data_IF_798593473120
#
_entry.id   IF_798593473120
#
_cell.length_a   1.000
_cell.length_b   1.000
_cell.length_c   1.000
_cell.angle_alpha   90.00
_cell.angle_beta   90.00
_cell.angle_gamma   90.00
#
_symmetry.space_group_name_H-M   'P 1'
#
loop_
_entity.id
_entity.type
_entity.pdbx_description
1 polymer ?
#
# COMPACT_ATOMS: atom_id res chain seq x y z
N UNK A 1 -25.17 -6.85 -12.89
CA UNK A 1 -24.09 -7.01 -11.69
C UNK A 1 -24.35 -7.37 -10.91
N UNK A 2 -23.17 -8.53 -10.53
CA UNK A 2 -23.17 -9.20 -9.03
C UNK A 2 -22.86 -8.15 -7.95
N UNK A 3 -23.05 -8.67 -6.79
CA UNK A 3 -22.86 -8.16 -5.46
C UNK A 3 -21.20 -7.75 -5.33
N UNK A 4 -20.84 -8.49 -5.89
CA UNK A 4 -19.13 -9.11 -5.78
C UNK A 4 -18.06 -8.19 -6.87
N UNK A 5 -19.30 -8.10 -7.70
CA UNK A 5 -18.19 -7.09 -8.95
C UNK A 5 -18.79 -5.68 -8.66
N UNK A 6 -20.10 -5.18 -8.29
CA UNK A 6 -20.47 -4.09 -7.86
C UNK A 6 -19.00 -3.30 -6.58
N UNK A 7 -19.16 -4.33 -5.81
CA UNK A 7 -18.05 -4.02 -4.67
C UNK A 7 -16.83 -3.51 -4.95
N UNK A 8 -16.42 -4.51 -6.10
CA UNK A 8 -14.75 -4.34 -6.91
C UNK A 8 -14.79 -3.30 -7.38
N UNK A 9 -15.64 -3.05 -7.99
CA UNK A 9 -15.75 -1.58 -9.21
C UNK A 9 -15.79 -0.05 -8.63
N UNK A 10 -16.70 -0.35 -7.28
CA UNK A 10 -16.94 0.94 -6.60
C UNK A 10 -15.84 1.08 -5.70
N UNK A 11 -15.68 0.19 -5.04
CA UNK A 11 -14.28 -0.06 -4.16
C UNK A 11 -13.18 0.24 -4.43
N UNK A 12 -12.35 -0.15 -5.42
CA UNK A 12 -11.35 0.34 -6.52
C UNK A 12 -11.47 1.84 -7.01
N UNK A 13 -12.50 2.18 -7.51
CA UNK A 13 -12.54 3.55 -7.47
C UNK A 13 -12.67 4.38 -6.77
N UNK A 14 -13.33 4.00 -5.55
CA UNK A 14 -13.26 4.80 -4.06
C UNK A 14 -11.87 4.71 -3.70
N UNK A 15 -11.00 3.74 -3.60
CA UNK A 15 -10.02 3.57 -3.07
C UNK A 15 -8.73 4.34 -4.11
N UNK A 16 -9.25 4.58 -5.70
CA UNK A 16 -8.37 5.53 -6.25
C UNK A 16 -8.25 7.25 -6.32
N UNK A 17 -9.40 7.39 -5.70
CA UNK A 17 -9.52 8.50 -5.67
C UNK A 17 -9.07 8.89 -4.29
N UNK A 18 -9.06 8.18 -3.62
CA UNK A 18 -8.47 7.91 -1.81
C UNK A 18 -6.73 8.01 -2.58
N UNK A 19 -6.61 7.70 -2.57
CA UNK A 19 -4.95 7.35 -3.29
C UNK A 19 -3.92 8.60 -4.19
N UNK A 20 -5.20 9.13 -4.74
CA UNK A 20 -4.96 10.49 -5.80
C UNK A 20 -5.01 11.69 -4.58
N UNK A 21 -5.96 11.38 -4.04
CA UNK A 21 -5.93 13.21 -3.15
C UNK A 21 -5.13 12.67 -2.11
N UNK A 22 -4.23 11.69 -1.62
CA UNK A 22 -3.55 11.75 -0.59
C UNK A 22 -2.25 11.57 -1.58
N UNK A 23 -2.34 11.74 -2.65
CA UNK A 23 -0.89 11.71 -3.12
C UNK A 23 -0.96 12.90 -3.42
N UNK A 24 -1.77 13.78 -4.04
CA UNK A 24 -1.99 15.00 -4.06
C UNK A 24 -1.20 15.92 -3.24
N UNK A 25 -1.97 15.51 -1.87
CA UNK A 25 -1.88 16.24 -0.96
C UNK A 25 0.00 16.20 -0.09
N UNK A 26 0.09 15.67 -0.53
CA UNK A 26 1.39 15.12 -0.09
C UNK A 26 2.79 15.51 -0.68
N UNK A 27 2.25 15.36 -2.75
CA UNK A 27 2.86 16.20 -3.19
C UNK A 27 3.23 17.84 -2.89
N UNK A 28 2.01 18.08 -2.83
CA UNK A 28 1.61 19.57 -2.57
C UNK A 28 2.46 20.77 -1.49
N UNK A 29 2.11 19.36 -0.46
CA UNK A 29 2.61 20.22 1.01
C UNK A 29 3.60 19.39 1.83
N UNK A 30 3.61 18.28 1.29
CA UNK A 30 5.07 17.25 2.14
C UNK A 30 6.46 17.08 1.45
N UNK A 31 6.20 16.57 0.54
CA UNK A 31 7.37 15.82 -0.43
C UNK A 31 8.55 16.90 -0.74
N UNK A 32 8.32 18.57 -0.92
CA UNK A 32 9.54 18.79 -1.49
C UNK A 32 10.23 19.23 0.27
N UNK A 33 9.52 19.50 1.08
CA UNK A 33 10.35 19.46 2.38
C UNK A 33 11.14 18.67 2.97
N UNK A 34 10.67 17.51 2.38
CA UNK A 34 10.94 16.28 3.03
C UNK A 34 12.53 15.61 2.25
N UNK A 35 12.20 16.00 1.15
CA UNK A 35 13.07 15.49 -0.04
C UNK A 35 14.35 16.64 0.44
N UNK A 36 13.97 18.03 0.81
CA UNK A 36 15.06 19.12 1.51
C UNK A 36 15.61 18.70 2.50
N UNK A 37 15.15 17.78 3.17
CA UNK A 37 15.37 17.52 4.32
C UNK A 37 16.64 16.20 4.61
N UNK A 38 16.04 15.13 3.28
CA UNK A 38 17.03 13.78 2.93
C UNK A 38 18.23 14.46 2.47
N UNK A 39 17.91 15.61 1.11
CA UNK A 39 19.34 15.94 0.66
C UNK A 39 20.38 17.12 1.82
N UNK A 40 19.68 17.71 2.80
CA UNK A 40 20.32 18.14 3.37
C UNK A 40 21.04 17.96 4.83
N UNK A 41 20.42 17.13 5.29
CA UNK A 41 20.74 15.30 6.45
C UNK A 41 21.90 14.95 5.49
N UNK A 42 22.08 14.74 4.63
CA UNK A 42 22.93 13.65 3.57
C UNK A 42 24.43 14.53 3.64
N UNK A 43 24.39 15.87 2.90
CA UNK A 43 25.32 16.89 2.94
C UNK A 43 25.86 17.26 4.03
N UNK A 44 25.14 17.58 5.03
CA UNK A 44 26.04 17.79 6.40
C UNK A 44 26.69 16.42 6.74
N UNK A 45 26.14 15.64 6.80
CA UNK A 45 26.92 14.13 7.09
C UNK A 45 28.37 14.10 6.46
N UNK A 46 28.44 14.55 5.19
CA UNK A 46 29.82 14.60 4.50
C UNK A 46 30.51 16.07 5.17
N UNK A 47 29.87 16.95 5.16
CA UNK A 47 30.92 17.87 5.77
C UNK A 47 31.52 17.69 6.59
N UNK A 48 30.37 17.29 8.15
CA UNK A 48 31.15 17.47 9.20
C UNK A 48 32.08 15.86 9.39
N UNK A 49 32.05 15.31 8.61
CA UNK A 49 33.36 14.20 8.48
C UNK A 49 34.49 14.39 7.34
N UNK A 50 34.40 15.53 7.09
CA UNK A 50 35.43 16.21 5.99
C UNK A 50 35.99 16.92 6.96
N UNK A 51 35.75 17.68 8.35
CA UNK A 51 35.73 18.57 9.14
C UNK A 51 36.27 17.57 10.57
N UNK A 52 36.53 15.97 10.37
CA UNK A 52 36.80 15.39 11.47
C UNK A 52 35.69 15.37 12.63
N UNK A 53 34.25 15.71 12.27
CA UNK A 53 32.93 15.89 13.41
C UNK A 53 32.38 14.57 13.10
N UNK A 54 33.20 13.75 13.60
CA UNK A 54 32.41 12.36 13.66
C UNK A 54 31.12 12.14 13.90
N UNK A 55 30.62 12.47 15.56
CA UNK A 55 29.54 12.65 16.31
C UNK A 55 28.65 13.27 15.41
N UNK A 56 29.03 14.23 15.25
CA UNK A 56 27.74 15.07 13.96
C UNK A 56 27.14 14.83 13.29
N UNK A 57 28.22 14.33 12.23
CA UNK A 57 28.25 13.00 11.03
C UNK A 57 27.45 12.23 11.33
N UNK A 58 27.40 11.72 11.85
CA UNK A 58 26.40 10.24 12.63
C UNK A 58 25.21 10.51 12.67
N UNK A 59 24.93 11.93 13.70
CA UNK A 59 23.77 12.56 13.78
C UNK A 59 23.15 12.79 12.82
N UNK A 60 23.26 13.27 11.57
CA UNK A 60 23.24 13.85 10.50
C UNK A 60 22.85 12.67 9.67
N UNK A 61 23.51 11.52 9.47
CA UNK A 61 23.13 10.18 9.24
C UNK A 61 21.76 9.67 9.62
N UNK A 62 21.60 9.47 11.01
CA UNK A 62 20.43 8.77 11.37
C UNK A 62 19.31 9.80 11.21
N UNK A 63 19.17 11.04 11.19
CA UNK A 63 18.67 12.42 10.66
C UNK A 63 18.20 11.35 9.10
N UNK A 64 19.12 11.22 8.48
CA UNK A 64 19.03 11.29 6.99
C UNK A 64 17.77 9.67 7.16
N UNK A 65 18.74 8.52 7.82
CA UNK A 65 17.62 7.54 7.51
C UNK A 65 16.12 7.84 8.37
N UNK A 66 15.81 8.28 9.37
CA UNK A 66 14.80 8.64 9.82
C UNK A 66 13.63 9.15 9.09
N UNK A 67 14.52 10.46 8.15
CA UNK A 67 13.70 10.64 7.31
C UNK A 67 13.00 10.73 6.18
N UNK A 68 14.05 9.33 5.74
CA UNK A 68 13.97 8.53 4.32
C UNK A 68 12.98 7.55 4.66
N UNK A 69 12.95 6.89 5.68
CA UNK A 69 11.87 5.82 6.63
C UNK A 69 10.77 6.50 6.09
N UNK A 70 10.31 7.73 6.71
CA UNK A 70 9.05 8.36 6.79
C UNK A 70 8.39 8.18 4.89
N UNK A 71 9.44 9.23 4.62
CA UNK A 71 8.94 9.40 2.88
C UNK A 71 8.84 8.66 2.12
N UNK A 72 9.67 7.00 2.59
CA UNK A 72 9.43 5.50 1.39
C UNK A 72 7.95 5.41 2.28
N UNK A 73 7.72 5.21 3.87
CA UNK A 73 6.41 4.77 3.71
C UNK A 73 4.83 5.42 3.41
N UNK A 74 5.08 6.71 3.04
CA UNK A 74 4.53 7.65 2.51
C UNK A 74 3.89 7.42 1.18
N UNK A 75 5.40 7.41 0.82
CA UNK A 75 5.15 7.26 -1.18
C UNK A 75 4.70 5.58 -1.00
N UNK A 76 4.92 4.60 -0.29
CA UNK A 76 4.48 3.26 -0.35
C UNK A 76 3.15 3.28 -0.19
N UNK A 77 2.33 3.98 0.60
CA UNK A 77 0.74 3.90 0.92
C UNK A 77 0.34 4.77 -0.45
N UNK A 78 0.56 5.47 -1.03
CA UNK A 78 0.06 6.07 -2.31
C UNK A 78 -0.03 5.06 -3.28
N UNK A 79 1.20 4.65 -3.48
CA UNK A 79 1.45 3.61 -4.92
C UNK A 79 0.47 2.52 -4.74
N UNK A 80 0.49 1.88 -3.70
CA UNK A 80 0.08 0.41 -2.91
C UNK A 80 -1.48 0.96 -3.10
N UNK A 81 -2.41 2.24 -2.63
CA UNK A 81 -3.62 2.42 -2.72
C UNK A 81 -4.01 2.41 -4.16
N UNK A 82 -3.20 3.00 -5.31
CA UNK A 82 -3.40 3.20 -6.51
C UNK A 82 -3.69 1.59 -7.33
N UNK A 83 -2.25 1.10 -7.20
CA UNK A 83 -1.97 -0.22 -7.75
C UNK A 83 -3.09 -1.40 -7.06
N UNK A 84 -3.15 -1.32 -5.83
CA UNK A 84 -4.89 -2.36 -5.44
C UNK A 84 -6.17 -1.91 -5.84
N UNK A 85 -6.30 -0.45 -6.20
CA UNK A 85 -7.48 -0.25 -6.59
C UNK A 85 -7.47 -0.81 -8.49
N UNK A 86 -6.52 -0.20 -9.05
CA UNK A 86 -6.55 -0.77 -10.26
C UNK A 86 -6.78 -2.66 -10.44
N UNK A 87 -6.14 -2.78 -9.70
CA UNK A 87 -6.17 -4.73 -9.51
C UNK A 87 -7.99 -5.03 -9.53
N UNK A 88 -8.35 -3.97 -8.00
CA UNK A 88 -9.67 -4.17 -8.11
C UNK A 88 -10.84 -4.00 -8.97
N UNK A 89 -10.37 -2.77 -9.99
CA UNK A 89 -11.35 -2.36 -10.87
C UNK A 89 -11.48 -3.79 -11.86
N UNK A 90 -10.26 -3.75 -12.06
CA UNK A 90 -9.84 -4.98 -13.88
C UNK A 90 -10.42 -6.37 -13.16
N UNK A 91 -9.72 -6.58 -11.96
CA UNK A 91 -10.48 -7.67 -11.58
C UNK A 91 -12.22 -7.80 -11.40
N UNK A 92 -12.88 -7.09 -10.86
CA UNK A 92 -14.30 -6.57 -10.98
C UNK A 92 -14.41 -6.54 -12.25
N UNK A 93 -14.25 -6.58 -13.43
CA UNK A 93 -15.19 -6.48 -14.81
C UNK A 93 -14.83 -8.03 -15.04
N UNK A 94 -14.16 -8.89 -14.62
CA UNK A 94 -13.86 -10.23 -14.82
C UNK A 94 -14.40 -11.04 -13.69
N UNK A 95 -15.12 -10.85 -13.06
CA UNK A 95 -15.27 -11.29 -11.29
C UNK A 95 -16.38 -11.89 -11.51
N UNK A 96 -17.19 -11.86 -12.59
CA UNK A 96 -18.84 -12.83 -12.77
C UNK A 96 -18.36 -14.00 -13.04
N UNK A 97 -17.02 -14.07 -13.66
CA UNK A 97 -16.22 -15.48 -15.41
C UNK A 97 -15.72 -16.39 -13.58
N UNK A 98 -15.67 -15.79 -12.16
CA UNK A 98 -14.72 -17.10 -11.16
C UNK A 98 -15.90 -17.81 -10.64
N UNK A 99 -15.95 -18.77 -10.88
CA UNK A 99 -16.28 -20.21 -10.50
C UNK A 99 -16.84 -20.44 -9.15
N UNK A 100 -17.36 -19.36 -8.54
CA UNK A 100 -17.35 -20.05 -7.10
C UNK A 100 -19.26 -19.73 -7.04
N UNK A 101 -19.85 -20.10 -6.11
CA UNK A 101 -20.99 -19.26 -5.57
C UNK A 101 -21.34 -17.65 -5.20
N UNK A 102 -21.96 -17.05 -5.35
CA UNK A 102 -21.97 -15.77 -5.38
C UNK A 102 -21.87 -15.01 -3.94
N UNK A 103 -22.02 -15.81 -3.00
CA UNK A 103 -21.88 -15.91 -1.52
C UNK A 103 -20.21 -15.71 -1.31
N UNK A 104 -19.57 -16.49 -1.76
CA UNK A 104 -17.91 -16.82 -1.61
C UNK A 104 -17.51 -15.65 -2.59
N UNK A 105 -18.29 -15.51 -3.58
CA UNK A 105 -17.44 -14.20 -4.73
C UNK A 105 -17.67 -13.22 -3.74
N UNK A 106 -18.68 -12.75 -3.28
CA UNK A 106 -18.66 -11.56 -2.56
C UNK A 106 -17.84 -11.46 -1.12
N UNK A 107 -17.78 -12.64 -0.45
CA UNK A 107 -16.60 -12.75 0.42
C UNK A 107 -15.12 -12.47 -0.14
N UNK A 108 -14.70 -13.09 -1.17
CA UNK A 108 -13.55 -12.59 -1.64
C UNK A 108 -12.97 -11.23 -2.19
N UNK A 109 -14.68 -10.94 -2.41
CA UNK A 109 -14.65 -9.19 -2.73
C UNK A 109 -14.11 -8.38 -1.63
N UNK A 110 -14.89 -8.51 -0.63
CA UNK A 110 -15.15 -7.98 1.18
C UNK A 110 -13.25 -7.66 0.96
N UNK A 111 -12.89 -9.68 1.35
CA UNK A 111 -11.53 -9.99 1.54
C UNK A 111 -10.35 -8.81 0.68
N UNK A 112 -10.58 -8.91 -0.22
CA UNK A 112 -10.01 -7.79 -1.26
C UNK A 112 -9.81 -6.72 -0.67
N UNK A 113 -10.74 -6.17 -0.71
CA UNK A 113 -11.33 -4.93 -0.40
C UNK A 113 -10.51 -4.14 1.06
N UNK A 114 -11.10 -5.10 2.17
CA UNK A 114 -10.46 -5.06 3.25
C UNK A 114 -8.80 -4.92 3.90
N UNK A 115 -8.55 -6.16 2.83
CA UNK A 115 -7.03 -5.92 2.52
C UNK A 115 -6.13 -5.21 2.18
N UNK A 116 -6.67 -4.69 1.12
CA UNK A 116 -6.28 -3.27 -0.04
C UNK A 116 -6.25 -1.84 0.82
N UNK A 117 -7.22 -2.02 1.67
CA UNK A 117 -7.39 -0.48 2.39
C UNK A 117 -6.64 -1.12 3.94
N UNK A 118 -6.12 -2.00 4.53
CA UNK A 118 -5.98 -2.41 5.79
C UNK A 118 -4.57 -2.25 5.48
N UNK A 119 -3.94 -2.78 4.55
CA UNK A 119 -2.16 -3.07 4.67
C UNK A 119 -1.72 -1.58 4.45
N UNK A 120 -1.86 -0.47 3.17
CA UNK A 120 -1.42 0.36 3.21
C UNK A 120 -1.48 1.22 4.74
N UNK A 121 -3.14 1.41 5.07
CA UNK A 121 -3.15 1.81 6.56
C UNK A 121 -2.10 1.38 7.53
N UNK A 122 -1.34 0.26 7.58
CA UNK A 122 -0.50 -0.40 8.10
C UNK A 122 1.06 0.23 8.23
N UNK A 123 0.95 0.32 6.71
CA UNK A 123 2.48 1.18 6.45
C UNK A 123 2.52 2.26 7.08
N UNK A 124 1.50 3.25 6.64
CA UNK A 124 1.31 5.03 7.17
C UNK A 124 1.57 4.36 8.83
N UNK A 125 0.70 3.93 9.29
CA UNK A 125 1.17 4.15 11.06
C UNK A 125 1.97 3.76 11.58
N UNK A 126 2.88 3.19 11.03
CA UNK A 126 4.50 3.05 11.09
C UNK A 126 4.97 3.68 11.34
N UNK A 127 4.93 4.88 10.58
CA UNK A 127 5.62 6.42 10.54
C UNK A 127 4.86 7.40 12.21
N UNK A 128 3.72 7.01 12.87
CA UNK A 128 3.23 7.36 13.82
C UNK A 128 3.99 6.50 15.46
N UNK A 129 3.76 5.54 15.08
CA UNK A 129 4.50 4.43 15.71
C UNK A 129 5.79 3.56 15.35
N UNK A 130 6.59 3.99 15.51
CA UNK A 130 7.76 3.35 15.36
C UNK A 130 7.82 2.11 15.83
N UNK A 131 8.19 0.96 15.67
CA UNK A 131 8.09 -0.13 16.12
C UNK A 131 6.68 -0.36 16.55
N UNK A 132 5.46 -0.53 16.51
CA UNK A 132 4.38 -0.82 17.08
C UNK A 132 3.76 -2.25 16.51
N UNK A 133 3.26 -2.71 17.74
CA UNK A 133 2.93 -4.19 16.99
C UNK A 133 1.83 -4.19 16.49
N UNK A 134 0.94 -3.41 16.53
CA UNK A 134 -0.43 -3.02 15.69
C UNK A 134 -0.33 -2.58 14.43
N UNK A 135 0.66 -1.01 14.56
CA UNK A 135 0.62 -1.07 12.81
C UNK A 135 1.47 -2.10 11.74
N UNK A 136 2.34 -2.90 12.44
CA UNK A 136 2.98 -4.13 11.66
C UNK A 136 2.37 -5.24 11.56
N UNK A 137 0.82 -5.97 12.42
CA UNK A 137 0.44 -6.64 12.69
C UNK A 137 -1.10 -6.22 11.60
N UNK A 138 -1.35 -5.16 11.12
CA UNK A 138 -2.22 -4.63 10.33
C UNK A 138 -1.32 -4.50 9.16
N UNK A 139 -0.53 -4.23 8.85
CA UNK A 139 0.36 -4.38 7.48
C UNK A 139 0.35 -5.43 7.05
N UNK A 140 0.43 -6.65 7.70
CA UNK A 140 0.88 -7.97 7.53
C UNK A 140 -0.49 -8.71 7.25
N UNK A 141 -0.85 -8.23 8.21
CA UNK A 141 -2.56 -9.55 8.15
C UNK A 141 -3.75 -9.06 6.77
N UNK A 142 -3.31 -7.44 6.35
CA UNK A 142 -4.07 -7.09 5.40
C UNK A 142 -3.25 -7.44 3.85
N UNK A 143 -1.73 -7.53 3.93
CA UNK A 143 -1.23 -8.33 2.41
C UNK A 143 -1.42 -9.49 2.78
N UNK A 144 -1.50 -10.32 3.88
CA UNK A 144 -2.22 -11.53 3.70
C UNK A 144 -3.20 -11.63 2.78
N UNK A 145 -4.25 -10.73 3.64
CA UNK A 145 -5.91 -10.66 3.20
C UNK A 145 -5.84 -10.69 1.82
N UNK A 146 -5.41 -9.90 1.19
CA UNK A 146 -4.78 -9.31 -0.82
C UNK A 146 -4.39 -10.50 -1.01
N UNK A 147 -3.52 -11.56 -0.62
CA UNK A 147 -3.10 -12.55 -1.33
C UNK A 147 -3.96 -13.39 -1.38
N UNK A 148 -4.65 -13.82 -0.45
CA UNK A 148 -5.69 -15.19 -0.35
C UNK A 148 -6.97 -14.67 -0.79
N UNK A 149 -7.15 -13.28 -0.96
CA UNK A 149 -8.21 -12.82 -2.04
C UNK A 149 -7.90 -13.38 -3.27
N UNK A 150 -6.38 -12.72 -3.94
CA UNK A 150 -6.14 -13.12 -5.53
C UNK A 150 -6.03 -14.55 -5.34
N UNK A 151 -5.17 -15.31 -4.23
CA UNK A 151 -5.31 -16.84 -4.99
C UNK A 151 -6.25 -17.43 -5.22
N UNK A 152 -7.78 -16.98 -4.17
CA UNK A 152 -8.96 -17.83 -4.29
C UNK A 152 -9.96 -17.65 -5.97
N UNK A 153 -9.24 -16.09 -6.42
CA UNK A 153 -10.06 -15.87 -7.60
C UNK A 153 -9.03 -16.48 -8.39
N UNK A 154 -7.94 -16.63 -8.80
CA UNK A 154 -7.17 -17.53 -9.33
C UNK A 154 -7.50 -18.72 -9.69
N UNK A 155 -7.56 -19.43 -8.27
CA UNK A 155 -8.12 -21.00 -8.40
C UNK A 155 -9.70 -20.67 -9.35
N UNK A 156 -9.95 -19.89 -8.77
CA UNK A 156 -12.00 -20.09 -8.98
C UNK A 156 -11.98 -19.41 -10.76
N UNK A 157 -11.11 -18.82 -11.19
CA UNK A 157 -10.64 -18.48 -12.85
C UNK A 157 -9.86 -20.01 -13.61
N UNK A 158 -8.90 -20.40 -12.84
CA UNK A 158 -8.39 -21.67 -13.02
C UNK A 158 -9.64 -23.12 -13.16
N UNK A 159 -10.53 -23.20 -12.35
CA UNK A 159 -11.77 -24.28 -12.35
C UNK A 159 -12.96 -23.50 -13.84
N UNK A 160 -12.58 -22.45 -13.87
CA UNK A 160 -13.16 -22.66 -15.37
C UNK A 160 -13.06 -23.13 -16.28
N UNK A 161 -11.59 -22.85 -16.63
CA UNK A 161 -10.82 -23.32 -18.04
C UNK A 161 -10.47 -24.95 -17.69
N UNK A 162 -11.07 -25.65 -16.71
CA UNK A 162 -10.95 -27.32 -16.84
C UNK A 162 -12.52 -27.66 -17.81
N UNK A 163 -11.99 -28.54 -19.02
CA UNK A 163 -13.04 -29.06 -19.23
C UNK A 163 -13.50 -29.93 -18.44
N UNK A 164 -15.18 -30.39 -18.70
CA UNK A 164 -15.68 -31.43 -18.11
C UNK A 164 -15.56 -32.78 -18.99
N UNK A 165 -14.73 -33.14 -18.62
CA UNK A 165 -14.06 -34.61 -19.24
C UNK A 165 -15.44 -35.64 -18.68
#
# INVERSE_FOLDING_TARGET
MSGARKLLIFGGVTLAAIGMLYGLYYAVFVEHQTLDSIGGSLDASFVHAAEGRLPEAHEAIDTYAAVKYDYVRQVDVHSHWIGLAMLMIVLGVAFDRVRFSERIRFWIAVAFLAGSVGFPLGVILRTVNRGGVFPSALAVGGSALVIMALLAAAIGFARQMRPKL
#
